data_IF_993448925462
#
_entry.id   IF_993448925462
#
_cell.length_a   1.000
_cell.length_b   1.000
_cell.length_c   1.000
_cell.angle_alpha   90.00
_cell.angle_beta   90.00
_cell.angle_gamma   90.00
#
_symmetry.space_group_name_H-M   'P 1'
#
loop_
_entity.id
_entity.type
_entity.pdbx_description
1 polymer ?
#
# COMPACT_ATOMS: atom_id res chain seq x y z
N UNK A 1 0.81 -20.65 -5.95
CA UNK A 1 1.45 -19.11 -5.79
C UNK A 1 2.33 -19.15 -6.46
N UNK A 2 2.42 -18.14 -7.41
CA UNK A 2 3.97 -18.28 -8.57
C UNK A 2 5.46 -18.08 -7.72
N UNK A 3 6.28 -18.96 -7.32
CA UNK A 3 7.40 -19.03 -6.57
C UNK A 3 8.59 -18.13 -6.82
N UNK A 4 8.44 -17.13 -7.96
CA UNK A 4 9.48 -15.83 -8.40
C UNK A 4 8.29 -14.66 -8.75
N UNK A 5 9.25 -13.44 -8.34
CA UNK A 5 8.76 -12.17 -8.57
C UNK A 5 8.51 -12.05 -10.63
N UNK A 6 9.44 -12.61 -11.26
CA UNK A 6 8.91 -12.76 -12.60
C UNK A 6 7.92 -13.56 -12.82
N UNK A 7 8.14 -14.77 -12.29
CA UNK A 7 6.55 -15.40 -12.35
C UNK A 7 4.95 -14.71 -11.96
N UNK A 8 5.42 -14.18 -10.80
CA UNK A 8 4.32 -13.28 -10.58
C UNK A 8 3.50 -12.30 -11.57
N UNK A 9 4.77 -11.86 -11.52
CA UNK A 9 4.45 -10.74 -13.09
C UNK A 9 3.76 -10.93 -13.95
N UNK A 10 4.57 -12.18 -15.37
CA UNK A 10 3.69 -13.21 -16.03
C UNK A 10 2.24 -13.60 -15.72
N UNK A 11 1.99 -13.61 -14.24
CA UNK A 11 0.65 -14.43 -14.25
C UNK A 11 -0.15 -13.04 -14.41
N UNK A 12 0.24 -11.99 -13.46
CA UNK A 12 -0.56 -10.46 -13.20
C UNK A 12 -0.76 -10.20 -14.75
N UNK A 13 -0.13 -10.09 -15.82
CA UNK A 13 -0.19 -9.95 -16.91
C UNK A 13 -1.16 -10.79 -17.84
N UNK A 14 -1.07 -12.03 -17.70
CA UNK A 14 -1.96 -12.84 -18.39
C UNK A 14 -3.33 -12.74 -17.76
N UNK A 15 -3.53 -12.73 -16.63
CA UNK A 15 -5.09 -11.94 -15.77
C UNK A 15 -5.29 -11.54 -16.58
N UNK A 16 -4.66 -9.87 -16.43
CA UNK A 16 -5.02 -8.74 -17.25
C UNK A 16 -5.76 -8.66 -18.59
N UNK A 17 -4.53 -9.64 -19.14
CA UNK A 17 -5.16 -9.65 -21.06
C UNK A 17 -6.48 -10.87 -21.05
N UNK A 18 -6.49 -11.70 -19.89
CA UNK A 18 -7.10 -12.87 -20.47
C UNK A 18 -9.01 -12.37 -20.30
N UNK A 19 -8.89 -10.88 -19.81
CA UNK A 19 -10.09 -10.46 -19.82
C UNK A 19 -11.34 -10.71 -18.92
N UNK A 20 -10.55 -11.44 -18.00
CA UNK A 20 -11.86 -11.88 -16.70
C UNK A 20 -11.65 -10.93 -15.67
N UNK A 21 -11.04 -9.51 -15.50
CA UNK A 21 -11.63 -8.81 -14.89
C UNK A 21 -12.20 -7.62 -15.08
N UNK A 22 -13.56 -7.54 -14.46
CA UNK A 22 -14.62 -6.77 -15.04
C UNK A 22 -14.59 -5.54 -13.86
N UNK A 23 -14.95 -4.68 -14.14
CA UNK A 23 -15.24 -3.19 -13.53
C UNK A 23 -16.83 -3.68 -13.23
N UNK A 24 -17.52 -4.21 -12.48
CA UNK A 24 -18.50 -4.32 -11.60
C UNK A 24 -19.26 -3.27 -11.09
N UNK A 25 -20.93 -3.30 -10.57
CA UNK A 25 -21.09 -1.89 -10.03
C UNK A 25 -20.25 -2.08 -8.45
N UNK A 26 -20.51 -3.45 -7.75
CA UNK A 26 -19.80 -3.47 -6.44
C UNK A 26 -18.08 -2.66 -6.70
N UNK A 27 -17.86 -2.97 -7.68
CA UNK A 27 -16.50 -2.60 -7.96
C UNK A 27 -15.99 -0.95 -7.87
N UNK A 28 -17.17 -0.36 -8.80
CA UNK A 28 -17.44 0.92 -8.83
C UNK A 28 -17.83 1.82 -7.25
N UNK A 29 -18.55 1.11 -6.76
CA UNK A 29 -19.10 1.48 -5.34
C UNK A 29 -17.75 1.39 -4.46
N UNK A 30 -17.02 0.44 -4.37
CA UNK A 30 -15.55 0.59 -3.85
C UNK A 30 -14.80 1.43 -4.36
N UNK A 31 -14.85 1.80 -5.78
CA UNK A 31 -14.18 2.86 -5.95
C UNK A 31 -13.83 4.45 -5.53
N UNK A 32 -15.47 4.68 -5.57
CA UNK A 32 -16.28 5.70 -5.18
C UNK A 32 -15.72 5.87 -3.69
N UNK A 33 -15.67 5.20 -3.01
CA UNK A 33 -15.07 5.30 -0.88
C UNK A 33 -13.64 6.04 -1.65
N UNK A 34 -12.27 5.51 -2.30
CA UNK A 34 -11.37 6.03 -2.81
C UNK A 34 -11.38 7.27 -3.35
N UNK A 35 -12.10 7.69 -3.89
CA UNK A 35 -12.85 9.28 -4.32
C UNK A 35 -13.01 10.00 -3.21
N UNK A 36 -14.20 9.48 -2.63
CA UNK A 36 -14.86 10.43 -1.51
C UNK A 36 -14.85 9.44 -0.58
N UNK A 37 -13.57 9.51 0.10
CA UNK A 37 -13.85 8.90 1.67
C UNK A 37 -14.51 9.13 2.49
N UNK A 38 -15.57 8.66 3.78
CA UNK A 38 -16.38 8.79 4.38
C UNK A 38 -15.76 10.13 5.71
N UNK A 39 -16.19 10.26 6.23
CA UNK A 39 -15.80 11.78 7.26
C UNK A 39 -15.18 11.52 7.93
N UNK A 40 -15.47 10.40 8.66
CA UNK A 40 -15.47 9.74 9.64
C UNK A 40 -13.75 8.78 9.70
N UNK A 41 -13.33 8.42 8.62
CA UNK A 41 -12.17 7.96 8.01
C UNK A 41 -10.96 8.39 9.03
N UNK A 42 -10.56 7.31 9.79
CA UNK A 42 -9.19 7.64 10.86
C UNK A 42 -7.83 8.63 9.86
N UNK A 43 -7.79 8.23 8.62
CA UNK A 43 -6.53 8.72 7.64
C UNK A 43 -6.88 9.36 6.55
N UNK A 44 -8.21 10.38 6.72
CA UNK A 44 -8.53 10.85 5.47
C UNK A 44 -7.83 12.16 4.82
N UNK A 45 -6.88 13.14 5.43
CA UNK A 45 -6.13 13.44 5.37
C UNK A 45 -4.94 13.13 4.19
N UNK A 46 -4.98 11.47 4.10
CA UNK A 46 -3.20 10.68 3.76
C UNK A 46 -4.50 9.85 1.88
N UNK A 47 -5.43 10.09 2.15
CA UNK A 47 -6.65 8.54 1.85
C UNK A 47 -6.18 9.20 0.16
N UNK A 48 -6.48 10.73 -0.22
CA UNK A 48 -6.25 10.88 -1.49
C UNK A 48 -4.93 10.50 -2.38
N UNK A 49 -4.53 10.91 -1.76
CA UNK A 49 -2.53 10.27 -2.07
C UNK A 49 -2.81 8.74 -2.29
N UNK A 50 -2.93 7.96 -1.41
CA UNK A 50 -3.28 7.16 -1.11
C UNK A 50 -4.28 6.19 -2.52
N UNK A 51 -5.35 6.80 -3.10
CA UNK A 51 -6.48 7.09 -3.63
C UNK A 51 -5.88 6.76 -5.12
N UNK A 52 -5.09 8.20 -5.50
CA UNK A 52 -4.10 8.35 -6.37
C UNK A 52 -3.04 7.41 -7.04
N UNK A 53 -2.32 6.77 -5.84
CA UNK A 53 -1.45 5.75 -6.18
C UNK A 53 -2.23 4.39 -6.44
N UNK A 54 -3.07 3.91 -5.57
CA UNK A 54 -3.63 2.74 -5.99
C UNK A 54 -4.14 2.74 -7.25
N UNK A 55 -5.33 4.21 -7.69
CA UNK A 55 -5.57 3.76 -9.35
C UNK A 55 -4.61 4.15 -10.46
N UNK A 56 -3.29 4.73 -9.75
CA UNK A 56 -1.88 5.24 -10.64
C UNK A 56 -1.42 3.42 -11.38
N UNK A 57 -1.22 2.76 -9.74
CA UNK A 57 -0.52 1.31 -9.80
C UNK A 57 -1.28 0.46 -10.74
N UNK A 58 -2.93 0.54 -11.59
CA UNK A 58 -3.33 -0.24 -12.03
C UNK A 58 -3.08 -0.26 -13.42
N UNK A 59 -3.00 -1.34 -14.49
CA UNK A 59 -2.77 -1.61 -15.41
C UNK A 59 -3.76 -0.53 -16.84
N UNK A 60 -2.86 -0.06 -17.22
CA UNK A 60 -3.89 0.78 -18.53
C UNK A 60 -5.69 0.65 -18.58
N UNK A 61 -5.80 -0.88 -19.22
CA UNK A 61 -7.38 -1.35 -19.72
C UNK A 61 -8.27 -1.46 -18.24
N UNK A 62 -7.52 -1.40 -17.17
CA UNK A 62 -8.22 -1.35 -15.73
C UNK A 62 -8.19 0.05 -15.17
N UNK A 63 -7.22 1.03 -15.53
CA UNK A 63 -7.85 2.71 -15.47
C UNK A 63 -9.07 3.08 -16.11
N UNK A 64 -8.61 2.94 -17.62
CA UNK A 64 -10.07 3.56 -18.62
C UNK A 64 -11.71 2.66 -17.88
N UNK A 65 -11.35 1.59 -17.67
CA UNK A 65 -12.44 1.13 -17.10
C UNK A 65 -12.75 1.25 -15.89
N UNK A 66 -12.36 1.93 -14.80
CA UNK A 66 -12.63 2.90 -13.64
C UNK A 66 -13.07 4.14 -14.09
N UNK A 67 -13.13 4.76 -15.94
CA UNK A 67 -12.91 6.24 -15.98
C UNK A 67 -11.52 6.98 -15.30
N UNK A 68 -10.40 7.02 -15.07
CA UNK A 68 -9.40 7.49 -14.80
C UNK A 68 -8.52 7.65 -15.78
N UNK A 69 -8.06 8.75 -15.97
CA UNK A 69 -7.23 9.51 -17.38
C UNK A 69 -6.33 9.53 -16.66
N UNK A 70 -5.22 8.81 -17.33
CA UNK A 70 -3.71 8.57 -16.82
C UNK A 70 -2.92 9.33 -18.12
N UNK A 71 -2.00 10.09 -17.65
CA UNK A 71 -0.92 11.01 -18.69
C UNK A 71 0.29 10.60 -18.03
N UNK A 72 1.59 10.89 -19.29
CA UNK A 72 2.49 10.45 -18.88
C UNK A 72 3.49 11.18 -17.90
N UNK A 73 3.04 12.69 -17.95
CA UNK A 73 3.05 12.88 -16.42
C UNK A 73 2.94 12.79 -15.15
N UNK A 74 1.72 11.73 -14.96
CA UNK A 74 1.08 11.34 -14.23
C UNK A 74 1.86 9.94 -13.68
N UNK A 75 2.37 9.30 -14.61
CA UNK A 75 3.49 7.98 -14.43
C UNK A 75 4.25 8.53 -13.98
N UNK A 76 5.27 9.81 -14.45
CA UNK A 76 6.50 10.09 -13.90
C UNK A 76 6.58 10.29 -12.39
N UNK A 77 5.63 11.24 -12.01
CA UNK A 77 5.35 11.68 -10.97
C UNK A 77 4.77 10.61 -9.93
N UNK A 78 4.06 9.13 -10.61
CA UNK A 78 4.05 8.37 -9.38
C UNK A 78 5.50 7.65 -8.96
N UNK A 79 6.31 7.17 -10.48
CA UNK A 79 7.56 6.51 -10.26
C UNK A 79 8.00 7.68 -9.10
N UNK A 80 8.21 8.68 -8.84
CA UNK A 80 8.97 9.71 -8.29
C UNK A 80 8.49 9.52 -7.31
N UNK A 81 7.01 9.71 -6.46
CA UNK A 81 6.56 9.72 -5.24
C UNK A 81 6.52 8.20 -4.73
N UNK A 82 6.74 7.35 -5.39
CA UNK A 82 7.43 6.12 -4.99
C UNK A 82 8.40 5.52 -4.35
N UNK A 83 9.74 5.95 -5.24
CA UNK A 83 10.77 6.00 -4.79
C UNK A 83 10.84 6.74 -3.60
N UNK A 84 10.68 8.28 -3.20
CA UNK A 84 10.39 8.92 -2.30
C UNK A 84 10.34 8.05 -1.09
N UNK A 85 8.95 7.64 -1.52
CA UNK A 85 8.32 6.93 -0.36
C UNK A 85 9.48 5.80 0.42
N UNK A 86 9.79 4.82 -0.96
CA UNK A 86 10.84 4.31 -0.46
C UNK A 86 12.03 4.53 0.69
N UNK A 87 12.81 5.95 -0.19
CA UNK A 87 13.87 6.72 0.79
C UNK A 87 13.62 6.79 1.88
N UNK A 88 12.31 7.80 2.60
CA UNK A 88 11.31 8.51 3.73
C UNK A 88 11.06 6.84 4.56
N UNK A 89 10.66 5.87 3.95
CA UNK A 89 10.74 4.43 4.88
C UNK A 89 11.71 4.37 6.06
N UNK A 90 12.94 4.74 6.17
CA UNK A 90 13.56 4.28 7.31
C UNK A 90 13.59 5.08 8.45
N UNK A 91 13.00 5.97 7.33
CA UNK A 91 12.48 7.60 9.10
C UNK A 91 11.64 7.23 9.53
N UNK A 92 10.47 6.67 8.70
CA UNK A 92 8.94 6.82 9.73
C UNK A 92 9.08 6.15 10.94
N UNK A 93 8.21 6.14 11.44
CA UNK A 93 8.04 5.56 13.17
C UNK A 93 7.81 4.45 12.50
N UNK A 94 8.19 3.41 13.66
CA UNK A 94 7.57 1.94 13.80
C UNK A 94 6.01 1.62 13.41
N UNK A 95 5.03 2.46 14.29
CA UNK A 95 3.96 2.33 14.02
C UNK A 95 3.50 2.77 12.40
N UNK A 96 3.97 3.00 12.09
CA UNK A 96 3.69 3.43 10.32
C UNK A 96 4.33 2.56 9.52
N UNK A 97 5.52 2.10 10.00
CA UNK A 97 6.49 0.78 9.31
C UNK A 97 5.58 -0.18 9.00
N UNK A 98 5.16 -1.16 10.28
CA UNK A 98 4.53 -2.14 10.27
C UNK A 98 2.93 -2.41 10.27
N UNK A 99 2.50 -3.35 10.04
CA UNK A 99 1.30 -3.38 10.55
C UNK A 99 0.75 -3.94 11.46
N UNK A 100 -0.74 -3.49 11.80
CA UNK A 100 -1.25 -4.38 12.78
C UNK A 100 -0.58 -5.64 13.72
N UNK A 101 -0.92 -6.32 12.84
CA UNK A 101 -0.42 -7.65 12.87
C UNK A 101 1.10 -8.18 13.87
N UNK A 102 1.82 -7.65 13.15
CA UNK A 102 3.40 -7.38 13.37
C UNK A 102 4.03 -6.44 14.74
N UNK A 103 2.63 -5.43 15.08
CA UNK A 103 3.30 -4.94 16.01
C UNK A 103 2.48 -5.18 17.53
N UNK A 104 1.20 -6.26 16.96
CA UNK A 104 0.83 -7.08 17.98
C UNK A 104 1.82 -8.20 18.62
N UNK A 105 2.79 -8.86 17.51
CA UNK A 105 3.86 -9.75 17.62
C UNK A 105 4.94 -8.74 18.36
N UNK A 106 5.15 -7.87 18.06
CA UNK A 106 6.30 -6.86 18.89
C UNK A 106 6.20 -7.01 20.25
N UNK A 107 4.97 -6.86 20.28
CA UNK A 107 4.66 -6.38 21.87
C UNK A 107 4.43 -7.69 22.47
N UNK A 108 3.98 -8.74 22.41
CA UNK A 108 4.02 -10.28 22.76
C UNK A 108 5.31 -10.81 23.16
N UNK A 109 6.02 -10.02 22.25
CA UNK A 109 7.67 -11.16 22.19
C UNK A 109 8.28 -10.77 24.12
N UNK A 110 8.13 -12.41 24.78
CA UNK A 110 9.06 -12.09 26.09
C UNK A 110 10.61 -12.18 25.87
N UNK A 111 10.84 -10.79 26.87
CA UNK A 111 12.17 -10.39 26.84
C UNK A 111 12.26 -8.96 26.92
N UNK A 112 11.50 -8.34 26.66
CA UNK A 112 11.29 -6.49 26.70
C UNK A 112 11.18 -5.86 27.83
N UNK A 113 11.54 -6.81 29.63
CA UNK A 113 11.57 -6.09 30.68
C UNK A 113 13.38 -6.20 31.00
N UNK A 114 13.41 -4.90 30.84
CA UNK A 114 14.09 -3.55 31.73
C UNK A 114 15.31 -4.66 32.69
N UNK A 115 16.46 -4.63 32.29
CA UNK A 115 17.60 -5.44 32.81
C UNK A 115 18.47 -3.53 33.30
N UNK A 116 17.89 -3.19 35.07
CA UNK A 116 18.47 -2.18 35.07
C UNK A 116 19.89 -2.71 35.57
N UNK A 117 21.35 -1.93 35.54
CA UNK A 117 22.40 -2.59 35.99
C UNK A 117 22.47 -2.20 37.36
N UNK A 118 22.12 -3.53 38.11
CA UNK A 118 22.58 -3.41 39.77
C UNK A 118 24.14 -3.34 39.90
N UNK A 119 24.50 -2.97 41.03
CA UNK A 119 25.94 -2.17 41.22
C UNK A 119 26.80 -3.35 41.55
N UNK A 120 27.68 -3.18 40.84
CA UNK A 120 28.57 -3.95 41.02
C UNK A 120 29.96 -3.39 42.34
N UNK A 121 29.83 -4.12 43.36
CA UNK A 121 30.08 -3.99 44.79
C UNK A 121 31.80 -4.85 44.48
N UNK A 122 32.90 -4.55 45.00
CA UNK A 122 34.18 -4.20 44.66
C UNK A 122 34.65 -5.75 45.22
#
# INVERSE_FOLDING_TARGET
>A
MPPTVRELRAYIDDVVRSGILRVTDAARRVAELFRDPPREAEWRPVLPAVAWWAFGTLPPPLREAYGVRWSPAREVALRASLRSLRLVRPTLPARFRYIAPYQAWLRGRPGASVEAPGPRAA
#
